data_IF_513916273712
#
_entry.id   IF_513916273712
#
_cell.length_a   1.000
_cell.length_b   1.000
_cell.length_c   1.000
_cell.angle_alpha   90.00
_cell.angle_beta   90.00
_cell.angle_gamma   90.00
#
_symmetry.space_group_name_H-M   'P 1'
#
loop_
_entity.id
_entity.type
_entity.pdbx_description
1 polymer ?
#
# COMPACT_ATOMS: atom_id res chain seq x y z
N UNK A 1 -17.34 0.31 -3.41
CA UNK A 1 -16.19 0.02 -2.74
C UNK A 1 -15.30 -1.29 -3.05
N UNK A 2 -14.42 -1.00 -3.60
CA UNK A 2 -13.50 -2.39 -4.41
C UNK A 2 -12.56 -2.60 -3.47
N UNK A 3 -12.22 -3.79 -3.27
CA UNK A 3 -11.29 -4.32 -2.22
C UNK A 3 -10.34 -4.90 -3.25
N UNK A 4 -8.90 -4.05 -3.09
CA UNK A 4 -8.09 -4.58 -4.30
C UNK A 4 -7.35 -5.81 -3.63
N UNK A 5 -7.27 -7.25 -3.53
CA UNK A 5 -6.23 -8.01 -2.93
C UNK A 5 -4.85 -8.64 -4.03
N UNK A 6 -3.41 -7.81 -3.53
CA UNK A 6 -2.53 -7.96 -4.16
C UNK A 6 -2.27 -9.44 -4.68
N UNK A 7 -2.56 -10.29 -6.31
CA UNK A 7 -2.17 -11.21 -6.72
C UNK A 7 -0.64 -11.93 -7.16
N UNK A 8 0.22 -12.41 -6.06
CA UNK A 8 1.69 -12.78 -6.56
C UNK A 8 1.60 -14.56 -6.16
N UNK A 9 1.81 -15.44 -7.57
CA UNK A 9 1.70 -16.74 -7.36
C UNK A 9 2.24 -16.94 -8.50
N UNK A 10 3.40 -17.88 -8.78
CA UNK A 10 4.58 -18.86 -9.29
C UNK A 10 5.10 -19.25 -8.98
N UNK A 11 4.80 -20.91 -8.52
CA UNK A 11 6.23 -21.30 -8.11
C UNK A 11 6.75 -22.33 -9.16
N UNK A 12 7.99 -22.18 -9.29
CA UNK A 12 8.75 -23.74 -10.07
C UNK A 12 10.00 -24.40 -8.67
N UNK A 13 9.57 -25.80 -9.14
CA UNK A 13 10.22 -26.67 -8.45
C UNK A 13 9.99 -27.07 -6.94
N UNK A 14 9.57 -28.70 -7.48
CA UNK A 14 9.23 -29.56 -6.25
C UNK A 14 9.35 -29.54 -4.81
N UNK A 15 8.34 -28.94 -4.14
CA UNK A 15 8.75 -29.04 -2.92
C UNK A 15 7.62 -28.71 -2.33
N UNK A 16 6.37 -29.15 -1.99
CA UNK A 16 5.12 -29.21 -0.76
C UNK A 16 5.51 -27.90 -0.10
N UNK A 17 5.12 -26.11 -0.40
CA UNK A 17 5.11 -25.06 0.50
C UNK A 17 4.17 -25.68 1.62
N UNK A 18 4.75 -25.91 2.50
CA UNK A 18 4.12 -25.57 3.43
C UNK A 18 3.67 -24.19 3.67
N UNK A 19 2.08 -24.62 3.87
CA UNK A 19 0.64 -23.45 4.30
C UNK A 19 1.32 -22.81 5.22
N UNK A 20 2.44 -22.34 5.43
CA UNK A 20 2.66 -20.93 6.68
C UNK A 20 2.73 -19.76 5.98
N UNK A 21 1.25 -19.33 5.65
CA UNK A 21 1.04 -18.63 4.90
C UNK A 21 1.99 -16.93 5.40
N UNK A 22 2.97 -16.86 4.97
CA UNK A 22 3.60 -15.75 4.93
C UNK A 22 2.58 -14.82 5.48
N UNK A 23 2.19 -14.71 6.83
CA UNK A 23 0.98 -13.75 7.26
C UNK A 23 1.49 -12.06 6.59
N UNK A 24 1.05 -11.77 5.66
CA UNK A 24 0.89 -10.10 5.50
C UNK A 24 1.02 -9.48 6.58
N UNK A 25 2.03 -8.14 6.81
CA UNK A 25 1.91 -7.93 8.00
C UNK A 25 0.66 -7.09 8.33
N UNK A 26 0.28 -7.29 9.46
CA UNK A 26 -1.19 -6.86 10.18
C UNK A 26 -1.57 -5.22 9.72
N UNK A 27 -1.46 -4.92 9.15
CA UNK A 27 -0.92 -3.39 8.66
C UNK A 27 -2.21 -2.94 7.30
N UNK A 28 -3.25 -3.41 7.55
CA UNK A 28 -4.39 -2.81 6.54
C UNK A 28 -3.99 -1.95 5.86
N UNK A 29 -4.09 -1.52 4.35
CA UNK A 29 -4.14 -0.10 3.96
C UNK A 29 -5.64 0.25 2.97
N UNK A 30 -6.34 1.00 3.70
CA UNK A 30 -7.43 2.18 3.12
C UNK A 30 -6.88 2.86 2.12
N UNK A 31 -7.61 3.07 1.09
CA UNK A 31 -7.19 4.18 -0.11
C UNK A 31 -8.08 4.87 -0.43
N UNK A 32 -8.40 6.36 -0.73
CA UNK A 32 -8.84 7.06 -0.96
C UNK A 32 -8.63 7.97 -1.97
N UNK A 33 -9.32 8.24 -3.09
CA UNK A 33 -8.75 8.89 -4.03
C UNK A 33 -9.78 10.54 -4.00
N UNK A 34 -8.93 11.37 -3.50
CA UNK A 34 -9.46 12.89 -3.51
C UNK A 34 -9.19 13.61 -4.85
N UNK A 35 -10.14 14.16 -5.87
CA UNK A 35 -10.12 14.85 -6.70
C UNK A 35 -10.36 13.31 -7.94
N UNK A 36 -10.45 14.23 -9.50
CA UNK A 36 -10.88 13.76 -10.53
C UNK A 36 -9.43 12.77 -11.30
N UNK A 37 -9.38 11.89 -11.42
CA UNK A 37 -8.04 11.10 -12.24
C UNK A 37 -8.26 11.73 -13.70
N UNK A 38 -7.58 13.00 -13.87
CA UNK A 38 -7.55 13.38 -15.79
C UNK A 38 -5.88 13.42 -15.97
N UNK A 39 -5.28 13.80 -17.30
CA UNK A 39 -4.56 13.55 -17.57
C UNK A 39 -3.54 14.87 -17.37
N UNK A 40 -2.68 14.78 -16.67
CA UNK A 40 -1.66 16.04 -16.12
C UNK A 40 -2.34 16.54 -15.18
N UNK A 41 -3.27 16.17 -14.42
CA UNK A 41 -3.64 16.48 -13.32
C UNK A 41 -3.46 16.20 -11.68
N UNK A 42 -3.03 16.95 -11.07
CA UNK A 42 -2.81 16.71 -9.50
C UNK A 42 -4.06 16.05 -9.27
N UNK A 43 -3.98 14.53 -8.49
CA UNK A 43 -5.21 14.57 -7.13
C UNK A 43 -4.18 14.29 -6.48
N UNK A 44 -5.24 14.00 -5.17
CA UNK A 44 -4.36 13.49 -3.66
C UNK A 44 -4.84 11.88 -3.49
N UNK A 45 -4.13 10.86 -3.22
CA UNK A 45 -4.39 10.09 -2.47
C UNK A 45 -3.88 9.89 -1.22
N UNK A 46 -5.54 9.80 -0.44
CA UNK A 46 -5.33 9.55 1.20
C UNK A 46 -4.67 7.95 1.09
N UNK A 47 -3.89 7.75 2.26
CA UNK A 47 -3.61 6.77 2.87
C UNK A 47 -3.64 6.75 4.21
N UNK A 48 -4.53 5.40 4.84
CA UNK A 48 -4.81 4.91 5.91
C UNK A 48 -3.91 3.72 5.96
N UNK A 49 -2.79 3.89 7.18
CA UNK A 49 -2.57 2.71 7.78
C UNK A 49 -2.93 2.13 8.79
N UNK A 50 -2.84 1.39 9.33
CA UNK A 50 -3.59 0.78 11.09
C UNK A 50 -3.12 -0.42 10.99
N UNK A 51 -2.59 -0.33 12.14
CA UNK A 51 -1.30 -1.83 12.60
C UNK A 51 -2.51 -2.42 13.53
N UNK A 52 -3.12 -3.90 13.22
CA UNK A 52 -3.93 -4.80 13.47
C UNK A 52 -2.73 -5.70 13.81
N UNK A 53 -2.11 -5.97 13.81
CA UNK A 53 -0.75 -6.70 15.02
C UNK A 53 -0.56 -6.09 15.95
N UNK A 54 -0.67 -7.55 17.35
CA UNK A 54 -0.62 -7.60 18.29
C UNK A 54 1.17 -6.89 19.01
N UNK A 55 1.52 -7.22 17.66
CA UNK A 55 3.57 -6.62 17.99
C UNK A 55 2.88 -4.52 17.09
N UNK A 56 4.15 -4.15 18.07
CA UNK A 56 4.38 -2.65 16.99
C UNK A 56 5.21 -3.07 15.61
N UNK A 57 5.36 -2.03 14.85
CA UNK A 57 5.68 -2.33 13.61
C UNK A 57 6.52 -1.44 13.24
N UNK A 58 7.64 -1.53 12.90
CA UNK A 58 9.13 0.04 12.70
C UNK A 58 9.51 -0.12 11.10
N UNK A 59 9.86 0.88 11.32
CA UNK A 59 10.21 1.82 9.95
C UNK A 59 9.14 1.49 8.97
N UNK A 60 7.88 1.64 9.20
CA UNK A 60 6.61 1.33 8.22
C UNK A 60 6.56 2.58 7.35
N UNK A 61 6.72 2.28 6.26
CA UNK A 61 6.32 2.68 4.59
C UNK A 61 5.27 2.35 4.12
N UNK A 62 4.61 3.38 2.92
CA UNK A 62 3.52 3.14 2.48
C UNK A 62 3.83 4.06 0.86
N UNK A 63 4.06 3.38 0.10
CA UNK A 63 4.34 3.98 -1.58
C UNK A 63 3.69 3.39 -2.60
N UNK A 64 2.80 4.24 -3.54
CA UNK A 64 1.95 4.07 -4.55
C UNK A 64 2.51 3.73 -5.77
N UNK A 65 2.88 3.19 -6.71
CA UNK A 65 3.33 3.04 -7.98
C UNK A 65 2.37 2.37 -9.16
N UNK A 66 2.60 2.91 -9.82
CA UNK A 66 1.52 2.26 -11.67
C UNK A 66 2.10 3.62 -12.66
N UNK A 67 1.19 3.38 -13.78
CA UNK A 67 1.18 4.39 -14.56
C UNK A 67 1.11 5.95 -14.46
N UNK A 68 1.58 6.44 -13.66
CA UNK A 68 1.44 8.09 -12.82
C UNK A 68 2.90 8.44 -12.36
N UNK A 69 3.10 9.87 -12.16
CA UNK A 69 3.97 10.58 -11.36
C UNK A 69 3.21 10.53 -9.86
N UNK A 70 3.92 10.05 -9.09
CA UNK A 70 3.77 10.02 -7.68
C UNK A 70 4.61 10.54 -7.28
N UNK A 71 4.13 11.60 -6.29
CA UNK A 71 4.79 12.25 -5.49
C UNK A 71 4.56 12.02 -3.69
N UNK A 72 5.70 11.33 -3.04
CA UNK A 72 5.31 11.33 -1.28
C UNK A 72 5.38 9.82 -1.19
N UNK A 73 5.48 10.26 -0.23
CA UNK A 73 5.30 8.72 0.70
C UNK A 73 4.82 8.72 2.69
N UNK A 74 3.97 7.45 2.62
CA UNK A 74 3.65 7.77 4.29
C UNK A 74 4.69 6.77 5.24
N UNK A 75 4.90 7.24 5.75
CA UNK A 75 5.88 6.98 6.85
C UNK A 75 5.71 7.38 7.98
N UNK A 76 6.07 5.84 8.86
CA UNK A 76 6.17 6.58 10.24
C UNK A 76 7.49 5.47 11.05
N UNK A 77 8.08 5.94 12.19
CA UNK A 77 8.96 5.52 12.35
C UNK A 77 8.57 3.98 13.40
N UNK A 78 7.91 3.93 14.33
CA UNK A 78 7.16 3.22 15.10
C UNK A 78 5.57 3.29 14.96
N UNK A 79 4.97 1.91 14.73
CA UNK A 79 3.48 2.09 14.59
C UNK A 79 2.66 1.15 15.69
N UNK A 80 2.62 1.31 16.73
CA UNK A 80 1.96 0.51 17.75
C UNK A 80 0.73 -0.22 17.64
N UNK A 81 0.14 -1.31 18.10
CA UNK A 81 -1.04 -2.13 18.02
C UNK A 81 -2.11 -1.06 18.45
N UNK A 82 -2.89 -0.95 17.28
CA UNK A 82 -4.05 -0.36 17.25
C UNK A 82 -4.22 1.23 17.35
N UNK A 83 -2.59 1.62 16.08
CA UNK A 83 -2.06 3.00 16.09
C UNK A 83 -2.39 3.20 14.74
N UNK A 84 -3.09 3.78 13.77
CA UNK A 84 -3.35 4.61 13.05
C UNK A 84 -2.27 5.72 12.51
N UNK A 85 -2.03 5.76 11.13
CA UNK A 85 -0.95 6.64 10.34
C UNK A 85 -1.79 7.26 9.09
N UNK A 86 -1.72 8.05 8.62
CA UNK A 86 -3.01 8.93 7.44
C UNK A 86 -1.18 9.69 7.37
N UNK A 87 -1.78 9.51 5.67
CA UNK A 87 -0.94 10.87 5.09
C UNK A 87 -1.64 10.96 3.26
N UNK A 88 -1.15 11.65 2.98
CA UNK A 88 -1.25 12.46 1.59
C UNK A 88 -0.35 11.95 0.30
N UNK A 89 -0.55 11.47 -0.29
CA UNK A 89 0.65 10.97 -1.54
C UNK A 89 -0.14 11.69 -3.02
N UNK A 90 0.41 13.07 -3.65
CA UNK A 90 0.56 13.77 -4.66
C UNK A 90 0.18 12.69 -5.67
N UNK A 91 -0.33 12.00 -6.61
CA UNK A 91 -0.29 11.78 -7.86
C UNK A 91 -0.84 12.52 -9.00
N UNK A 92 0.00 12.23 -10.14
CA UNK A 92 -0.44 12.99 -11.38
C UNK A 92 -0.46 12.05 -12.60
N UNK A 93 -1.70 11.39 -13.16
CA UNK A 93 -2.02 10.80 -14.24
C UNK A 93 -0.99 10.83 -15.29
N UNK A 94 -0.33 10.09 -16.22
CA UNK A 94 0.35 10.87 -17.61
C UNK A 94 -0.07 10.29 -19.09
N UNK A 95 -1.27 9.46 -18.49
CA UNK A 95 -1.97 8.70 -20.10
C UNK A 95 -3.17 9.17 -19.85
N UNK A 96 -4.18 9.35 -20.80
CA UNK A 96 -5.43 8.96 -20.74
C UNK A 96 -5.47 7.52 -20.86
N UNK A 97 -7.03 7.16 -20.17
CA UNK A 97 -7.09 6.03 -20.09
C UNK A 97 -7.24 5.18 -18.58
N UNK A 98 -7.07 4.20 -18.29
CA UNK A 98 -7.52 3.56 -17.05
C UNK A 98 -6.01 3.60 -16.58
N UNK A 99 -6.60 4.40 -15.31
CA UNK A 99 -5.27 4.37 -14.36
C UNK A 99 -5.22 3.01 -13.28
N UNK A 100 -3.81 2.56 -13.61
CA UNK A 100 -3.39 1.38 -13.15
C UNK A 100 -2.51 1.64 -12.01
N UNK A 101 -2.85 1.56 -10.60
CA UNK A 101 -1.92 1.92 -9.38
C UNK A 101 -1.99 0.67 -8.43
N UNK A 102 -0.72 0.48 -8.27
CA UNK A 102 -0.59 -0.57 -6.75
C UNK A 102 0.10 0.37 -5.41
N UNK A 103 -0.26 -0.67 -4.58
CA UNK A 103 0.24 0.36 -3.50
C UNK A 103 1.52 -0.78 -2.85
N UNK A 104 2.44 -0.76 -2.07
CA UNK A 104 3.21 -1.05 -1.24
C UNK A 104 3.61 -0.90 -0.02
N UNK A 105 3.39 -1.90 1.53
CA UNK A 105 3.89 -1.30 2.47
C UNK A 105 4.80 -2.49 3.13
N UNK A 106 6.05 -1.54 3.64
CA UNK A 106 7.05 -2.14 4.00
C UNK A 106 6.90 -1.76 5.21
N UNK A 107 7.52 -2.54 6.09
CA UNK A 107 8.15 -2.69 7.28
C UNK A 107 8.50 -3.69 8.29
N UNK A 108 9.63 -3.20 9.52
CA UNK A 108 10.13 -4.26 10.02
C UNK A 108 9.57 -4.83 11.01
N UNK A 109 9.11 -6.14 10.71
CA UNK A 109 8.01 -7.08 12.17
C UNK A 109 9.21 -7.21 13.12
N UNK A 110 9.08 -7.48 14.18
CA UNK A 110 9.25 -7.65 15.49
C UNK A 110 9.25 -9.32 16.08
#
# INVERSE_FOLDING_TARGET
MALIRSPWLFPDGHGRPRTDALTSPGIPVELELVGEAKESRAMDVVVHLKNEAEHEARNVRAFIFGNAEVKGMVEAEVLKPNQEVRGRINVIPNRIGILSMGISVKCKPL
#
